data_IF_554736743556
#
_entry.id   IF_554736743556
#
_cell.length_a   1.000
_cell.length_b   1.000
_cell.length_c   1.000
_cell.angle_alpha   90.00
_cell.angle_beta   90.00
_cell.angle_gamma   90.00
#
_symmetry.space_group_name_H-M   'P 1'
#
loop_
_entity.id
_entity.type
_entity.pdbx_description
1 polymer ?
#
# COMPACT_ATOMS: atom_id res chain seq x y z
N UNK A 1 9.34 10.35 7.16
CA UNK A 1 8.78 11.05 6.62
C UNK A 1 8.12 9.84 5.74
N UNK A 2 6.46 10.16 6.38
CA UNK A 2 5.48 8.90 6.10
C UNK A 2 5.02 8.84 4.38
N UNK A 3 4.49 7.69 4.26
CA UNK A 3 4.50 6.85 3.55
C UNK A 3 2.65 7.05 2.89
N UNK A 4 2.75 7.52 1.80
CA UNK A 4 1.15 8.33 1.43
C UNK A 4 0.54 6.83 0.21
N UNK A 5 -0.74 6.61 0.09
CA UNK A 5 -1.67 5.80 -1.28
C UNK A 5 -1.74 6.84 -1.92
N UNK A 6 -0.88 6.48 -3.45
CA UNK A 6 -1.37 7.62 -4.91
C UNK A 6 -2.69 7.41 -5.43
N UNK A 7 -3.85 7.63 -4.72
CA UNK A 7 -4.95 7.60 -5.66
C UNK A 7 -4.97 8.34 -6.85
N UNK A 8 -4.67 9.32 -7.25
CA UNK A 8 -4.65 10.14 -8.74
C UNK A 8 -2.97 10.41 -9.11
N UNK A 9 -2.87 9.98 -10.58
CA UNK A 9 -1.34 9.78 -11.00
C UNK A 9 -0.97 11.46 -11.06
N UNK A 10 -0.11 11.92 -10.48
CA UNK A 10 0.44 13.10 -10.79
C UNK A 10 1.76 13.32 -10.94
N UNK A 11 2.21 14.59 -11.10
CA UNK A 11 3.79 14.98 -11.93
C UNK A 11 3.72 15.76 -10.53
N UNK A 12 4.74 15.53 -9.42
CA UNK A 12 5.29 16.62 -8.67
C UNK A 12 5.95 17.69 -9.28
N UNK A 13 5.71 18.98 -8.41
CA UNK A 13 5.83 20.37 -8.88
C UNK A 13 7.67 20.00 -8.80
N UNK A 14 8.38 19.71 -7.61
CA UNK A 14 9.82 20.10 -7.40
C UNK A 14 10.84 18.90 -7.55
N UNK A 15 10.45 16.96 -7.74
CA UNK A 15 11.26 16.65 -8.11
C UNK A 15 10.96 15.90 -9.86
N UNK A 16 9.53 17.11 -10.35
CA UNK A 16 9.61 16.83 -11.77
C UNK A 16 9.03 15.14 -11.86
N UNK A 17 9.24 14.46 -11.42
CA UNK A 17 8.67 13.12 -11.28
C UNK A 17 7.05 12.72 -11.52
N UNK A 18 6.97 12.09 -12.35
CA UNK A 18 5.80 11.26 -12.31
C UNK A 18 5.56 10.33 -11.65
N UNK A 19 4.12 10.27 -10.56
CA UNK A 19 3.80 9.48 -9.75
C UNK A 19 2.59 8.76 -10.13
N UNK A 20 2.50 7.72 -10.04
CA UNK A 20 1.07 6.74 -10.97
C UNK A 20 0.36 6.47 -9.82
N UNK A 21 -1.15 6.23 -9.71
CA UNK A 21 -2.06 6.06 -8.75
C UNK A 21 -1.91 4.79 -8.51
N UNK A 22 -2.09 3.70 -7.58
CA UNK A 22 -1.58 2.74 -7.02
C UNK A 22 -0.45 2.52 -6.29
N UNK A 23 0.53 3.68 -5.83
CA UNK A 23 1.91 3.05 -5.85
C UNK A 23 1.82 4.21 -4.61
N UNK A 24 2.82 4.25 -3.85
CA UNK A 24 3.49 4.67 -2.77
C UNK A 24 4.16 6.49 -2.94
N UNK A 25 3.59 6.98 -2.02
CA UNK A 25 4.85 8.44 -2.39
C UNK A 25 5.34 9.01 -1.14
N UNK A 26 6.56 8.90 -0.65
CA UNK A 26 7.23 9.08 0.41
C UNK A 26 7.24 10.81 0.70
N UNK A 27 6.93 11.52 1.16
CA UNK A 27 7.16 12.77 1.42
C UNK A 27 7.01 13.15 3.15
N UNK A 28 6.91 14.47 3.45
CA UNK A 28 6.85 15.37 4.85
C UNK A 28 5.21 15.45 4.93
N UNK A 29 4.60 15.58 6.30
CA UNK A 29 3.59 15.46 6.72
C UNK A 29 2.78 16.69 6.04
N UNK A 30 3.69 18.04 5.90
CA UNK A 30 3.11 19.34 5.21
C UNK A 30 2.70 18.77 3.76
N UNK A 31 3.78 18.57 2.92
CA UNK A 31 3.72 18.01 1.50
C UNK A 31 2.67 16.94 1.06
N UNK A 32 2.39 16.36 2.32
CA UNK A 32 1.22 15.12 2.78
C UNK A 32 -0.08 15.44 2.34
N UNK A 33 -0.58 16.44 3.52
CA UNK A 33 -1.39 17.02 4.05
C UNK A 33 -1.93 17.91 2.23
N UNK A 34 -0.96 18.72 1.91
CA UNK A 34 -1.20 19.67 0.33
C UNK A 34 -1.66 18.96 -0.33
N UNK A 35 -1.60 17.43 -0.54
CA UNK A 35 -1.65 16.88 -1.85
C UNK A 35 -2.85 15.87 -1.32
N UNK A 36 -3.44 15.54 0.06
CA UNK A 36 -4.27 15.19 0.10
C UNK A 36 -5.73 15.85 0.18
N UNK A 37 -5.76 17.15 0.47
CA UNK A 37 -6.51 18.07 0.26
C UNK A 37 -6.81 18.29 -1.35
N UNK A 38 -5.78 18.39 -2.28
CA UNK A 38 -5.94 18.30 -3.51
C UNK A 38 -6.59 16.90 -4.11
N UNK A 39 -6.57 15.55 -3.35
CA UNK A 39 -7.50 14.23 -3.74
C UNK A 39 -5.94 13.37 -4.32
N UNK A 40 -5.32 13.89 -4.66
CA UNK A 40 -4.20 12.90 -5.08
C UNK A 40 -3.30 11.74 -4.29
N UNK A 41 -3.49 12.30 -2.63
CA UNK A 41 -2.66 11.07 -2.09
C UNK A 41 -4.44 10.85 -1.29
N UNK A 42 -4.01 9.87 -0.90
CA UNK A 42 -4.84 9.30 0.64
C UNK A 42 -4.54 8.85 1.59
N UNK A 43 -4.57 8.19 2.70
CA UNK A 43 -4.21 7.99 3.50
C UNK A 43 -2.77 6.97 3.97
N UNK A 44 -2.30 7.22 5.04
CA UNK A 44 -0.82 6.96 5.27
C UNK A 44 -0.87 5.49 5.51
N UNK A 45 0.41 5.10 4.52
CA UNK A 45 0.35 3.41 4.62
C UNK A 45 1.89 3.14 4.95
N UNK A 46 1.55 1.82 5.84
CA UNK A 46 2.76 0.96 6.81
C UNK A 46 3.95 0.60 4.97
N UNK A 47 4.48 1.36 4.51
CA UNK A 47 4.74 0.73 3.02
C UNK A 47 6.10 -0.38 3.65
N UNK A 48 6.50 0.08 4.71
CA UNK A 48 7.83 -0.33 5.26
C UNK A 48 7.45 -2.12 5.57
N UNK A 49 6.15 -2.22 5.87
CA UNK A 49 6.13 -3.79 5.90
C UNK A 49 6.49 -4.66 5.01
N UNK A 50 6.25 -3.94 3.89
CA UNK A 50 6.15 -4.67 2.29
C UNK A 50 8.17 -4.69 1.87
N UNK A 51 8.76 -4.20 2.90
CA UNK A 51 10.63 -4.06 2.84
C UNK A 51 11.24 -5.14 3.77
N UNK A 52 12.05 -5.83 2.42
CA UNK A 52 12.71 -6.77 2.83
C UNK A 52 12.69 -8.10 2.34
N UNK A 53 13.12 -9.47 2.96
CA UNK A 53 12.67 -10.73 1.73
C UNK A 53 11.20 -10.92 2.47
N UNK A 54 10.63 -12.28 1.61
CA UNK A 54 9.23 -12.39 1.58
C UNK A 54 9.11 -13.22 2.97
N UNK A 55 10.47 -13.81 4.07
CA UNK A 55 9.66 -14.33 5.10
C UNK A 55 9.79 -13.49 5.96
N UNK A 56 10.49 -12.35 5.95
CA UNK A 56 10.43 -11.13 6.97
C UNK A 56 9.18 -10.49 7.06
N UNK A 57 8.36 -10.36 5.44
CA UNK A 57 7.68 -9.29 5.05
C UNK A 57 6.34 -10.34 5.53
N UNK A 58 6.11 -11.82 5.12
CA UNK A 58 5.31 -12.56 6.11
C UNK A 58 5.04 -12.25 7.19
N UNK A 59 5.82 -12.24 8.08
CA UNK A 59 6.13 -12.27 9.87
C UNK A 59 5.44 -11.00 10.35
N UNK A 60 5.83 -10.05 9.59
CA UNK A 60 5.28 -8.66 9.90
C UNK A 60 3.67 -8.70 9.30
N UNK A 61 3.15 -8.89 8.59
CA UNK A 61 2.14 -8.63 7.81
C UNK A 61 1.20 -9.93 8.43
N UNK A 62 0.59 -9.45 9.21
CA UNK A 62 -0.55 -9.97 10.01
C UNK A 62 -1.65 -9.97 10.01
N UNK A 63 -2.70 -11.10 10.49
CA UNK A 63 -4.26 -10.41 10.64
C UNK A 63 -4.94 -9.41 11.37
N UNK A 64 -3.93 -8.97 12.62
CA UNK A 64 -3.84 -7.71 13.48
C UNK A 64 -3.77 -6.60 12.94
N UNK A 65 -3.26 -6.47 11.44
CA UNK A 65 -3.21 -5.04 10.93
C UNK A 65 -4.66 -4.53 10.48
N UNK A 66 -5.49 -5.63 10.18
CA UNK A 66 -6.85 -5.23 9.94
C UNK A 66 -7.55 -5.49 8.19
N UNK A 67 -8.32 -5.41 7.62
CA UNK A 67 -8.78 -5.74 6.45
C UNK A 67 -8.42 -4.45 5.92
N UNK A 68 -8.68 -3.41 6.00
CA UNK A 68 -8.19 -2.00 5.43
C UNK A 68 -6.88 -1.54 4.89
N UNK A 69 -5.72 -2.26 6.64
CA UNK A 69 -4.09 -1.98 6.15
C UNK A 69 -3.69 -3.50 4.80
N UNK A 70 -4.77 -4.24 5.37
CA UNK A 70 -4.27 -5.66 4.33
C UNK A 70 -4.83 -5.33 3.25
N UNK A 71 -5.54 -4.68 2.62
CA UNK A 71 -5.96 -4.51 1.47
C UNK A 71 -4.77 -3.54 0.70
N UNK A 72 -4.91 -2.20 1.51
CA UNK A 72 -4.02 -1.13 0.96
C UNK A 72 -2.40 -1.70 0.62
N UNK A 73 -1.77 -2.87 1.81
CA UNK A 73 -0.27 -3.37 1.57
C UNK A 73 -0.45 -3.90 0.21
N UNK A 74 -1.82 -4.91 -0.08
CA UNK A 74 -2.12 -5.68 -1.01
C UNK A 74 -2.06 -5.08 -2.69
N UNK A 75 -2.48 -4.12 -2.38
CA UNK A 75 -2.33 -3.30 -3.86
C UNK A 75 -1.74 -2.73 -4.00
N UNK A 76 -0.46 -2.18 -3.05
CA UNK A 76 0.79 -1.68 -3.29
C UNK A 76 2.12 -3.09 -3.55
N UNK A 77 2.14 -3.90 -2.95
CA UNK A 77 2.75 -4.93 -3.90
C UNK A 77 2.24 -5.31 -5.17
N UNK A 78 0.73 -5.43 -5.23
CA UNK A 78 0.33 -5.62 -7.08
C UNK A 78 0.88 -4.53 -7.78
N UNK A 79 1.25 -3.37 -7.08
CA UNK A 79 1.68 -2.11 -7.83
C UNK A 79 3.19 -2.06 -7.69
N UNK A 80 3.77 -2.53 -7.17
CA UNK A 80 5.33 -2.70 -6.58
C UNK A 80 5.92 -3.93 -7.35
N UNK A 81 6.35 -4.76 -6.05
CA UNK A 81 7.68 -5.76 -6.62
C UNK A 81 6.95 -7.06 -6.95
N UNK A 82 5.66 -7.32 -6.81
CA UNK A 82 4.85 -8.60 -7.39
C UNK A 82 5.04 -9.35 -6.74
N UNK A 83 5.28 -9.93 -5.64
CA UNK A 83 6.12 -11.10 -5.38
C UNK A 83 4.52 -11.99 -4.99
N UNK A 84 4.83 -13.16 -5.37
CA UNK A 84 3.52 -13.72 -5.72
C UNK A 84 3.44 -14.40 -4.26
N UNK A 85 4.55 -14.75 -3.74
CA UNK A 85 4.15 -15.68 -2.27
C UNK A 85 3.94 -14.33 -1.17
N UNK A 86 3.93 -13.34 -1.54
CA UNK A 86 3.66 -11.92 -0.56
C UNK A 86 2.18 -11.77 -0.81
N UNK A 87 1.43 -11.68 -1.96
CA UNK A 87 0.25 -11.29 -2.43
C UNK A 87 -0.21 -13.01 -1.97
N UNK A 88 0.15 -13.87 -2.50
CA UNK A 88 -0.97 -15.06 -1.89
C UNK A 88 -1.15 -14.63 0.28
N UNK A 89 -0.20 -14.45 0.63
CA UNK A 89 -0.34 -14.34 2.40
C UNK A 89 -1.03 -13.32 2.44
N UNK A 90 -1.17 -12.14 1.92
CA UNK A 90 -1.79 -11.06 2.22
C UNK A 90 -3.60 -11.02 1.98
N UNK A 91 -3.39 -11.86 0.52
CA UNK A 91 -5.06 -12.62 0.05
C UNK A 91 -5.47 -13.93 1.12
N UNK A 92 -4.82 -14.47 1.42
CA UNK A 92 -5.35 -15.43 2.63
C UNK A 92 -5.62 -14.96 3.94
N UNK A 93 -4.65 -13.74 4.38
CA UNK A 93 -5.02 -12.95 5.31
C UNK A 93 -6.82 -12.42 5.41
N UNK A 94 -6.61 -11.95 4.23
CA UNK A 94 -8.16 -10.82 3.37
C UNK A 94 -8.80 -12.26 3.52
N UNK A 95 -9.01 -13.33 2.52
CA UNK A 95 -9.82 -14.25 2.30
C UNK A 95 -9.99 -15.37 4.11
N UNK A 96 -9.35 -15.20 4.61
CA UNK A 96 -10.09 -15.43 6.06
C UNK A 96 -10.99 -14.58 6.64
N UNK A 97 -11.35 -14.01 6.24
CA UNK A 97 -12.43 -13.02 6.96
C UNK A 97 -13.97 -13.09 5.66
N UNK A 98 -13.40 -13.76 4.66
CA UNK A 98 -14.49 -14.06 3.45
C UNK A 98 -14.38 -15.57 3.28
N UNK A 99 -15.07 -16.28 4.19
CA UNK A 99 -15.55 -17.93 4.42
C UNK A 99 -16.52 -17.85 3.35
N UNK A 100 -16.45 -18.85 2.12
CA UNK A 100 -17.17 -19.45 1.42
C UNK A 100 -18.07 -18.02 0.22
N UNK A 101 -17.75 -18.87 -0.93
CA UNK A 101 -18.07 -18.97 -2.17
C UNK A 101 -17.25 -19.57 -3.25
N UNK A 102 -17.82 -20.65 -3.05
CA UNK A 102 -17.89 -22.28 -3.33
C UNK A 102 -19.17 -22.28 -4.31
N UNK A 103 -19.71 -22.22 -5.41
CA UNK A 103 -21.21 -21.90 -6.22
C UNK A 103 -20.87 -22.47 -7.82
#
# INVERSE_FOLDING_TARGET
MPNYKILKTFKDKFTKKRHVAGSVYKTDAQRGAELQEKGYLGEEVQAELLSGNVKEIKQRVTKQLGQKELLNLLELEKNGDKRKSVLAHIESLLGDEDGHTEG
#
